data_IF_831625828201
#
_entry.id   IF_831625828201
#
_cell.length_a   1.000
_cell.length_b   1.000
_cell.length_c   1.000
_cell.angle_alpha   90.00
_cell.angle_beta   90.00
_cell.angle_gamma   90.00
#
_symmetry.space_group_name_H-M   'P 1'
#
loop_
_entity.id
_entity.type
_entity.pdbx_description
1 polymer ?
#
# COMPACT_ATOMS: atom_id res chain seq x y z
N UNK A 1 -13.84 24.86 45.89
CA UNK A 1 -13.41 23.27 45.68
C UNK A 1 -13.64 23.35 44.42
N UNK A 2 -12.72 23.76 43.71
CA UNK A 2 -12.48 23.27 42.34
C UNK A 2 -10.80 23.22 41.82
N UNK A 3 -10.69 21.81 41.83
CA UNK A 3 -9.20 21.47 41.26
C UNK A 3 -8.84 21.43 39.84
N UNK A 4 -7.90 22.58 39.06
CA UNK A 4 -7.65 22.33 37.97
C UNK A 4 -6.26 21.39 38.23
N UNK A 5 -6.51 20.55 37.18
CA UNK A 5 -5.36 19.96 36.63
C UNK A 5 -4.51 20.31 35.65
N UNK A 6 -3.44 21.02 36.10
CA UNK A 6 -2.55 21.44 34.72
C UNK A 6 -2.06 20.12 34.39
N UNK A 7 -1.83 19.88 32.99
CA UNK A 7 -0.97 18.82 31.87
C UNK A 7 -0.05 19.43 31.92
N UNK A 8 0.88 19.73 32.11
CA UNK A 8 2.07 19.53 31.97
C UNK A 8 2.83 19.10 30.71
N UNK A 9 2.73 20.03 29.69
CA UNK A 9 3.35 19.72 28.28
C UNK A 9 4.80 19.60 28.26
N UNK A 10 5.21 18.97 28.48
CA UNK A 10 6.98 18.10 28.00
C UNK A 10 7.11 17.43 27.20
N UNK A 11 7.00 18.02 25.93
CA UNK A 11 7.54 17.80 24.62
C UNK A 11 8.78 17.95 24.36
N UNK A 12 9.93 16.91 24.75
CA UNK A 12 10.74 16.40 24.02
C UNK A 12 10.85 15.82 22.97
N UNK A 13 10.54 16.67 22.10
CA UNK A 13 10.51 16.15 20.41
C UNK A 13 12.50 16.44 20.19
N UNK A 14 13.07 15.68 20.02
CA UNK A 14 14.51 16.19 19.30
C UNK A 14 14.53 17.15 18.29
N UNK A 15 15.83 18.15 18.50
CA UNK A 15 16.11 19.22 17.71
C UNK A 15 15.59 18.37 15.60
N UNK A 16 16.17 16.67 15.89
CA UNK A 16 16.27 16.56 14.62
C UNK A 16 14.84 16.17 13.71
N UNK A 17 13.77 16.48 14.90
CA UNK A 17 12.47 16.64 13.93
C UNK A 17 12.01 17.66 13.48
N UNK A 18 12.44 18.93 14.16
CA UNK A 18 12.23 19.79 13.60
C UNK A 18 12.70 20.60 12.19
N UNK A 19 14.03 20.01 12.05
CA UNK A 19 14.85 20.25 10.55
C UNK A 19 14.53 19.16 9.65
N UNK A 20 13.64 18.19 9.77
CA UNK A 20 13.63 17.34 8.42
C UNK A 20 11.68 18.08 8.10
N UNK A 21 11.21 18.65 8.61
CA UNK A 21 9.91 19.13 8.62
C UNK A 21 10.22 20.00 7.08
N UNK A 22 11.42 21.24 7.19
CA UNK A 22 11.14 22.34 6.46
C UNK A 22 11.70 21.75 4.85
N UNK A 23 12.59 20.56 4.26
CA UNK A 23 13.46 19.83 3.24
C UNK A 23 12.56 18.62 2.20
N UNK A 24 11.33 18.44 2.91
CA UNK A 24 10.68 17.99 1.81
C UNK A 24 9.58 18.81 0.62
N UNK A 25 10.17 19.76 0.34
CA UNK A 25 9.68 20.34 -0.59
C UNK A 25 10.85 20.88 -1.46
N UNK A 26 10.95 19.99 -2.87
CA UNK A 26 11.34 20.19 -3.58
C UNK A 26 12.18 19.38 -4.50
N UNK A 27 10.90 18.35 -5.47
CA UNK A 27 11.04 17.78 -6.65
C UNK A 27 11.66 18.17 -7.65
N UNK A 28 12.83 18.35 -8.22
CA UNK A 28 13.32 19.49 -9.30
C UNK A 28 14.34 18.00 -9.79
N UNK A 29 13.36 17.76 -11.48
CA UNK A 29 14.42 16.89 -11.91
C UNK A 29 15.21 17.83 -12.84
N UNK A 30 16.58 16.72 -12.66
CA UNK A 30 17.35 17.10 -13.46
C UNK A 30 17.68 16.57 -14.69
N UNK A 31 17.49 16.63 -15.50
CA UNK A 31 17.64 16.00 -16.89
C UNK A 31 18.76 16.41 -17.34
N UNK A 32 19.79 16.01 -16.73
CA UNK A 32 21.22 16.03 -17.53
C UNK A 32 22.46 15.20 -16.76
N UNK A 33 22.51 14.10 -17.07
CA UNK A 33 23.96 13.44 -17.31
C UNK A 33 23.95 12.21 -17.80
N UNK A 34 24.25 11.68 -19.48
CA UNK A 34 24.85 10.77 -20.00
C UNK A 34 25.95 9.58 -19.14
N UNK A 35 25.51 8.53 -18.67
CA UNK A 35 26.33 7.18 -18.74
C UNK A 35 26.38 6.36 -18.37
N UNK A 36 26.17 4.59 -19.03
CA UNK A 36 26.43 3.39 -18.38
C UNK A 36 25.05 3.00 -17.50
N UNK A 37 24.26 2.38 -18.23
CA UNK A 37 24.40 0.65 -18.50
C UNK A 37 22.78 0.26 -19.31
N UNK A 38 22.71 -0.53 -20.21
CA UNK A 38 21.75 -0.51 -20.66
C UNK A 38 21.52 -1.88 -20.39
N UNK A 39 20.25 -1.88 -20.11
CA UNK A 39 19.61 -2.70 -19.09
C UNK A 39 18.86 -4.18 -19.59
N UNK A 40 19.33 -4.40 -20.93
CA UNK A 40 18.50 -5.50 -22.05
C UNK A 40 18.79 -6.39 -21.84
N UNK A 41 19.29 -7.48 -20.44
CA UNK A 41 19.59 -8.61 -20.62
C UNK A 41 19.64 -9.19 -18.73
N UNK A 42 18.88 -8.46 -18.29
CA UNK A 42 18.64 -9.25 -16.86
C UNK A 42 17.39 -10.11 -16.56
N UNK A 43 17.26 -11.42 -16.50
CA UNK A 43 16.12 -12.02 -16.56
C UNK A 43 15.23 -11.74 -15.33
N UNK A 44 13.99 -11.34 -15.48
CA UNK A 44 12.88 -10.78 -14.33
C UNK A 44 12.15 -12.48 -14.23
N UNK A 45 11.86 -12.09 -12.96
CA UNK A 45 10.59 -13.30 -12.91
C UNK A 45 9.28 -13.23 -12.93
N UNK A 46 8.88 -13.84 -14.04
CA UNK A 46 7.64 -14.15 -14.56
C UNK A 46 6.42 -15.61 -14.42
N UNK A 47 5.45 -15.53 -14.54
CA UNK A 47 4.69 -16.61 -14.27
C UNK A 47 4.28 -17.34 -15.61
N UNK A 48 4.90 -18.36 -16.18
CA UNK A 48 4.72 -18.61 -17.67
C UNK A 48 4.83 -20.59 -17.34
N UNK A 49 3.64 -20.37 -18.20
CA UNK A 49 2.90 -22.15 -17.87
C UNK A 49 3.07 -23.01 -16.35
N UNK A 50 2.50 -22.21 -15.22
CA UNK A 50 2.55 -23.18 -14.43
C UNK A 50 3.39 -22.98 -13.46
N UNK A 51 4.96 -22.07 -13.66
CA UNK A 51 5.79 -21.85 -13.13
C UNK A 51 6.81 -20.71 -13.05
N UNK A 52 7.35 -20.07 -12.05
CA UNK A 52 8.08 -18.68 -12.18
C UNK A 52 9.31 -19.24 -12.94
N UNK A 53 9.16 -18.19 -13.86
CA UNK A 53 10.98 -18.02 -14.62
C UNK A 53 11.05 -16.98 -14.78
N UNK A 54 12.39 -16.68 -14.88
CA UNK A 54 13.44 -15.64 -15.15
C UNK A 54 13.53 -15.65 -16.07
N UNK A 55 12.96 -14.84 -16.96
CA UNK A 55 13.00 -14.06 -18.47
C UNK A 55 13.20 -13.17 -18.75
N UNK A 56 14.00 -12.49 -19.61
CA UNK A 56 14.70 -11.23 -20.37
C UNK A 56 13.93 -10.63 -21.04
N UNK A 57 12.28 -11.07 -20.99
CA UNK A 57 11.30 -10.18 -22.12
C UNK A 57 11.17 -8.96 -21.33
N UNK A 58 10.63 -9.05 -20.20
CA UNK A 58 10.15 -7.94 -19.35
C UNK A 58 11.10 -6.99 -18.78
N UNK A 59 10.49 -5.68 -20.00
CA UNK A 59 11.26 -4.65 -19.67
C UNK A 59 10.64 -3.39 -18.46
N UNK A 60 11.52 -3.31 -17.40
CA UNK A 60 10.62 -2.34 -16.53
C UNK A 60 11.05 -0.81 -16.39
N UNK A 61 10.57 -0.15 -16.48
CA UNK A 61 10.62 1.86 -16.27
C UNK A 61 11.53 2.08 -15.26
N UNK A 62 11.99 3.41 -15.32
CA UNK A 62 13.08 3.82 -14.43
C UNK A 62 12.81 3.57 -12.66
N UNK A 63 11.37 3.94 -13.04
CA UNK A 63 11.20 3.78 -11.71
C UNK A 63 10.66 2.61 -10.68
N UNK A 64 11.35 1.71 -10.55
CA UNK A 64 10.68 0.55 -10.30
C UNK A 64 11.75 -0.14 -9.41
N UNK A 65 11.25 -0.61 -8.31
CA UNK A 65 12.07 -1.04 -7.17
C UNK A 65 11.34 -2.63 -6.13
N UNK A 66 12.31 -3.04 -5.77
CA UNK A 66 12.07 -4.69 -5.21
C UNK A 66 12.44 -4.87 -3.82
N UNK A 67 12.44 -5.12 -2.76
CA UNK A 67 12.98 -5.47 -1.57
C UNK A 67 12.49 -6.94 -1.09
N UNK A 68 13.58 -7.48 -0.68
CA UNK A 68 12.81 -8.82 0.52
C UNK A 68 13.69 -8.19 1.56
N UNK A 69 12.55 -8.29 2.39
CA UNK A 69 12.47 -7.66 4.40
C UNK A 69 12.77 -8.95 4.79
N UNK A 70 13.99 -9.68 4.52
CA UNK A 70 14.08 -11.11 5.30
C UNK A 70 13.52 -11.01 6.86
N UNK A 71 13.10 -12.05 7.67
CA UNK A 71 12.68 -12.06 8.84
C UNK A 71 14.18 -12.29 9.51
N UNK A 72 14.17 -10.82 10.44
CA UNK A 72 15.01 -10.46 11.80
C UNK A 72 16.40 -9.87 11.23
N UNK A 73 16.09 -9.62 9.94
CA UNK A 73 17.09 -9.20 9.17
C UNK A 73 17.25 -7.92 8.82
N UNK A 74 17.89 -7.13 7.92
CA UNK A 74 17.87 -5.85 7.36
C UNK A 74 17.07 -6.15 6.34
N UNK A 75 16.40 -4.47 5.84
CA UNK A 75 16.04 -4.77 4.09
C UNK A 75 17.21 -5.05 3.27
N UNK A 76 16.84 -5.67 2.77
CA UNK A 76 17.31 -5.94 1.06
C UNK A 76 17.07 -5.33 0.05
N UNK A 77 17.78 -4.89 -0.76
CA UNK A 77 17.21 -4.67 -2.07
C UNK A 77 17.91 -5.55 -2.88
N UNK A 78 16.67 -5.92 -3.49
CA UNK A 78 17.02 -6.87 -4.91
C UNK A 78 18.06 -6.57 -6.12
N UNK A 79 18.59 -7.20 -6.64
CA UNK A 79 19.71 -6.90 -7.95
C UNK A 79 18.58 -6.34 -9.10
N UNK A 80 17.59 -6.38 -8.97
CA UNK A 80 16.57 -6.04 -10.35
C UNK A 80 15.83 -5.23 -9.77
N UNK A 81 16.64 -3.57 -10.21
CA UNK A 81 15.87 -2.82 -10.48
C UNK A 81 16.94 -1.29 -10.34
N UNK A 82 16.68 -0.47 -11.46
CA UNK A 82 17.61 1.45 -11.38
C UNK A 82 16.50 1.86 -10.49
N UNK A 83 17.17 2.69 -9.17
CA UNK A 83 16.61 4.06 -8.89
C UNK A 83 17.63 4.81 -9.83
N UNK A 84 17.30 6.15 -10.36
CA UNK A 84 18.62 7.23 -10.41
C UNK A 84 18.51 7.97 -8.83
N UNK A 85 18.69 7.26 -7.95
CA UNK A 85 18.55 7.60 -6.53
C UNK A 85 19.69 7.05 -5.61
N UNK A 86 20.43 7.81 -6.40
CA UNK A 86 22.04 7.91 -5.17
C UNK A 86 22.22 9.01 -3.68
N UNK A 87 20.52 9.70 -3.73
CA UNK A 87 21.01 11.00 -3.25
C UNK A 87 20.52 10.44 -1.41
N UNK A 88 21.48 11.17 -0.35
CA UNK A 88 21.18 10.89 0.60
C UNK A 88 19.80 10.86 1.52
N UNK A 89 18.92 11.47 0.73
CA UNK A 89 17.49 11.95 1.05
C UNK A 89 16.42 10.47 0.58
N UNK A 90 17.21 9.82 -0.37
CA UNK A 90 16.29 8.55 -0.77
C UNK A 90 17.02 7.06 0.05
N UNK A 91 17.88 7.12 0.90
CA UNK A 91 18.31 6.06 1.64
C UNK A 91 17.35 6.43 2.89
N UNK A 92 17.29 8.06 3.25
CA UNK A 92 16.59 8.36 4.48
C UNK A 92 15.35 8.11 4.21
N UNK A 93 14.49 8.53 3.08
CA UNK A 93 13.05 7.84 2.86
C UNK A 93 12.96 6.24 2.97
N UNK A 94 14.04 5.29 2.27
CA UNK A 94 13.66 3.79 2.39
C UNK A 94 13.66 3.48 4.06
N UNK A 95 14.93 4.31 4.87
CA UNK A 95 14.77 3.90 6.69
C UNK A 95 13.64 4.20 6.76
N UNK A 96 13.04 4.72 6.39
CA UNK A 96 11.65 5.70 7.10
C UNK A 96 10.43 4.57 6.76
N UNK A 97 10.77 3.95 5.44
CA UNK A 97 9.40 3.36 4.97
C UNK A 97 9.71 1.36 5.08
N UNK A 98 10.90 1.57 5.55
CA UNK A 98 11.01 -0.58 5.56
C UNK A 98 11.99 -0.21 7.43
N UNK A 99 11.22 -1.94 7.70
CA UNK A 99 11.79 -2.07 8.90
C UNK A 99 11.34 -3.67 8.67
N UNK A 100 12.14 -4.91 8.62
CA UNK A 100 12.34 -6.21 9.05
C UNK A 100 10.73 -6.75 10.26
N UNK A 101 10.38 -7.78 9.60
CA UNK A 101 9.60 -8.31 10.23
C UNK A 101 10.77 -9.47 11.48
N UNK A 102 10.55 -9.67 12.69
CA UNK A 102 10.75 -10.35 13.55
C UNK A 102 9.86 -11.73 12.94
N UNK A 103 9.04 -11.85 12.69
CA UNK A 103 8.62 -12.96 12.44
C UNK A 103 8.39 -13.68 11.05
N UNK A 104 7.98 -12.80 9.90
CA UNK A 104 7.81 -13.00 8.59
C UNK A 104 8.62 -12.27 7.87
N UNK A 105 8.99 -13.36 6.66
CA UNK A 105 9.84 -12.56 5.24
C UNK A 105 8.42 -12.02 4.23
N UNK A 106 8.89 -10.72 3.73
CA UNK A 106 8.01 -9.94 3.18
C UNK A 106 8.86 -8.90 2.04
N UNK A 107 8.38 -9.23 1.21
CA UNK A 107 8.47 -9.24 -0.25
C UNK A 107 7.81 -7.60 -1.07
N UNK A 108 8.63 -6.77 -1.52
CA UNK A 108 7.51 -5.56 -2.29
C UNK A 108 8.54 -5.57 -3.22
N UNK A 109 7.14 -5.27 -4.06
CA UNK A 109 7.52 -4.93 -5.65
C UNK A 109 6.91 -3.35 -6.30
N UNK A 110 7.61 -2.46 -6.78
CA UNK A 110 6.74 -1.10 -7.28
C UNK A 110 7.32 -0.88 -8.86
N UNK A 111 6.84 -0.35 -9.45
CA UNK A 111 6.64 0.64 -10.67
C UNK A 111 6.05 1.44 -11.10
N UNK A 112 6.54 2.54 -11.45
CA UNK A 112 5.86 3.52 -12.20
C UNK A 112 4.89 3.28 -13.03
N UNK A 113 5.26 1.98 -14.40
CA UNK A 113 4.45 1.33 -15.09
C UNK A 113 4.34 1.96 -16.21
N UNK A 114 3.61 2.47 -17.07
CA UNK A 114 2.89 2.87 -18.05
C UNK A 114 2.55 4.78 -17.90
N UNK A 115 2.56 5.10 -16.65
CA UNK A 115 2.26 6.32 -16.26
C UNK A 115 3.21 7.41 -15.93
N UNK A 116 3.22 8.84 -16.02
CA UNK A 116 4.27 9.72 -16.38
C UNK A 116 4.57 9.94 -15.00
N UNK A 117 3.47 9.85 -13.77
CA UNK A 117 4.34 10.29 -12.25
C UNK A 117 3.82 8.73 -11.88
N UNK A 118 4.68 8.48 -10.75
CA UNK A 118 4.32 7.96 -9.29
C UNK A 118 3.72 7.70 -8.15
N UNK A 119 2.55 7.59 -8.14
CA UNK A 119 1.47 8.61 -7.17
C UNK A 119 1.23 7.34 -5.95
N UNK A 120 1.72 5.89 -5.93
CA UNK A 120 1.32 5.06 -5.25
C UNK A 120 2.53 5.01 -3.90
N UNK A 121 2.41 4.59 -2.90
CA UNK A 121 3.39 4.46 -2.33
C UNK A 121 3.03 3.23 -1.25
N UNK A 122 3.95 2.85 -0.64
CA UNK A 122 3.50 1.84 0.51
C UNK A 122 4.77 2.26 1.66
N UNK A 123 4.66 0.94 2.92
CA UNK A 123 5.03 1.00 3.99
C UNK A 123 5.38 -0.04 4.51
N UNK A 124 6.41 -0.96 5.52
CA UNK A 124 6.13 -1.85 6.04
C UNK A 124 7.22 -1.55 6.73
N UNK A 125 6.30 -2.02 8.23
CA UNK A 125 7.31 -1.68 8.99
C UNK A 125 6.73 -3.00 10.28
N UNK A 126 7.77 -4.28 10.46
CA UNK A 126 7.57 -4.83 11.05
C UNK A 126 7.73 -5.62 11.93
N UNK A 127 8.15 -3.82 12.91
CA UNK A 127 7.84 -3.89 14.50
C UNK A 127 7.46 -2.38 14.83
N UNK A 128 6.20 -2.39 14.43
CA UNK A 128 5.29 -1.22 14.75
C UNK A 128 5.28 -0.96 15.75
N UNK A 129 5.00 -2.39 16.99
CA UNK A 129 5.16 -2.55 18.14
C UNK A 129 6.01 -3.37 18.86
N UNK A 130 6.10 -4.23 19.52
CA UNK A 130 6.69 -5.20 20.09
C UNK A 130 5.92 -6.36 19.78
N UNK A 131 5.07 -6.56 19.22
CA UNK A 131 3.95 -7.39 18.88
C UNK A 131 3.11 -7.41 17.42
N UNK A 132 3.09 -6.04 16.99
CA UNK A 132 2.34 -5.67 15.83
C UNK A 132 3.50 -5.52 14.70
N UNK A 133 3.12 -6.13 13.35
CA UNK A 133 3.81 -5.37 12.21
C UNK A 133 2.82 -4.86 11.48
N UNK A 134 2.67 -3.65 10.81
CA UNK A 134 2.16 -3.03 9.89
C UNK A 134 3.10 -2.95 8.39
N UNK A 135 1.18 -3.30 7.55
CA UNK A 135 1.75 -3.12 5.84
C UNK A 135 0.99 -1.98 5.41
N UNK A 136 1.16 -0.77 4.64
CA UNK A 136 0.41 -0.34 4.04
C UNK A 136 0.92 -0.14 2.93
N UNK A 137 -0.19 -0.32 1.57
CA UNK A 137 -0.12 0.48 0.24
C UNK A 137 -1.71 1.07 0.42
N UNK A 138 -1.39 2.19 -0.66
CA UNK A 138 -1.94 3.53 -0.91
C UNK A 138 -1.46 4.04 -2.15
N UNK A 139 -2.76 3.54 -2.96
CA UNK A 139 -2.62 4.16 -4.34
C UNK A 139 -3.49 5.58 -4.53
N UNK A 140 -2.10 6.44 -4.97
CA UNK A 140 -2.42 7.81 -4.86
C UNK A 140 -2.96 8.42 -6.23
N UNK A 141 -3.75 9.09 -6.30
CA UNK A 141 -4.58 10.04 -7.83
C UNK A 141 -4.85 11.58 -7.17
N UNK A 142 -4.67 11.88 -8.46
CA UNK A 142 -4.26 13.80 -8.42
C UNK A 142 -3.11 14.13 -8.12
N UNK A 143 -2.27 13.20 -7.83
CA UNK A 143 -1.00 13.58 -7.10
C UNK A 143 -0.73 12.95 -5.83
N UNK A 144 0.51 12.70 -5.74
CA UNK A 144 1.15 11.61 -4.84
C UNK A 144 1.20 12.01 -3.45
N UNK A 145 0.31 13.24 -3.19
CA UNK A 145 0.41 13.82 -1.84
C UNK A 145 -0.68 13.50 -0.92
N UNK A 146 -1.83 13.17 -1.24
CA UNK A 146 -2.40 12.44 -0.02
C UNK A 146 -1.94 10.93 0.49
N UNK A 147 -1.29 10.17 -0.77
CA UNK A 147 -0.57 8.88 -0.53
C UNK A 147 0.23 8.59 0.42
N UNK A 148 1.26 9.81 0.31
CA UNK A 148 2.43 10.00 1.49
C UNK A 148 2.16 10.53 2.64
N UNK A 149 0.96 11.26 2.28
CA UNK A 149 0.66 12.42 3.85
C UNK A 149 -0.44 11.22 4.68
N UNK A 150 -0.80 10.33 4.10
CA UNK A 150 -1.67 9.21 4.52
C UNK A 150 -0.59 8.03 5.25
N UNK A 151 0.28 7.69 4.73
CA UNK A 151 1.06 6.60 4.89
C UNK A 151 1.70 6.99 6.82
N UNK A 152 2.21 8.51 6.64
CA UNK A 152 2.77 8.74 7.72
C UNK A 152 1.67 8.95 8.70
N UNK A 153 0.55 9.82 8.54
CA UNK A 153 -0.28 10.20 9.51
C UNK A 153 -1.02 9.23 9.99
N UNK A 154 -1.26 7.77 9.09
CA UNK A 154 -1.88 6.62 9.84
C UNK A 154 -0.84 5.88 10.92
N UNK A 155 0.93 6.38 10.60
CA UNK A 155 1.71 5.79 11.14
C UNK A 155 1.80 6.13 12.45
N UNK A 156 1.69 7.42 12.27
CA UNK A 156 1.78 8.55 13.72
C UNK A 156 0.46 8.42 14.82
N UNK A 157 -0.60 8.26 14.12
CA UNK A 157 -1.78 8.21 15.05
C UNK A 157 -2.32 6.67 15.58
N UNK A 158 -2.07 5.71 14.68
CA UNK A 158 -2.03 4.31 15.60
C UNK A 158 -0.74 4.14 16.74
N UNK A 159 -1.28 3.50 17.83
CA UNK A 159 -0.59 3.12 18.67
C UNK A 159 -1.01 1.48 19.56
N UNK A 160 -0.69 0.78 19.84
CA UNK A 160 -0.55 -0.71 20.62
C UNK A 160 -1.99 -0.96 21.33
N UNK A 161 -2.53 0.43 22.04
CA UNK A 161 -2.87 0.35 23.05
C UNK A 161 -4.40 0.43 22.10
N UNK A 162 -4.99 1.03 20.79
CA UNK A 162 -5.68 1.06 20.18
C UNK A 162 -5.84 -0.44 19.18
N UNK A 163 -4.67 -0.57 18.94
CA UNK A 163 -5.04 -2.31 18.18
C UNK A 163 -4.76 -3.43 18.64
N UNK A 164 -4.86 -3.37 20.33
CA UNK A 164 -5.04 -4.39 21.19
C UNK A 164 -6.95 -4.63 21.90
N UNK A 165 -6.95 -3.23 21.62
CA UNK A 165 -8.63 -3.13 22.16
C UNK A 165 -9.69 -3.44 21.47
N UNK A 166 -10.51 -4.33 22.48
CA UNK A 166 -11.79 -4.74 22.02
C UNK A 166 -12.40 -4.04 21.03
N UNK A 167 -12.54 -2.77 21.01
CA UNK A 167 -13.44 -2.13 20.26
C UNK A 167 -12.32 -1.34 19.18
N UNK A 168 -11.28 -2.18 18.70
CA UNK A 168 -10.34 -1.90 17.65
C UNK A 168 -11.00 -1.50 16.59
N UNK A 169 -12.35 -2.07 16.26
CA UNK A 169 -12.97 -1.31 14.61
C UNK A 169 -13.38 0.08 14.89
N UNK A 170 -13.84 0.45 16.02
CA UNK A 170 -14.49 1.69 16.24
C UNK A 170 -12.93 2.59 16.14
N UNK A 171 -11.89 1.87 16.99
CA UNK A 171 -10.75 3.01 17.12
C UNK A 171 -10.29 3.60 15.91
N UNK A 172 -10.30 2.26 14.70
CA UNK A 172 -9.62 2.54 13.65
C UNK A 172 -10.56 3.38 12.68
N UNK A 173 -11.96 3.25 12.86
CA UNK A 173 -12.41 4.07 12.06
C UNK A 173 -12.13 5.85 12.58
N UNK A 174 -11.67 6.09 14.02
CA UNK A 174 -11.84 7.28 14.02
C UNK A 174 -10.12 7.95 13.68
N UNK A 175 -9.42 6.67 13.71
CA UNK A 175 -7.75 6.73 13.10
C UNK A 175 -8.33 7.54 11.62
N UNK A 176 -8.94 6.72 11.08
CA UNK A 176 -9.39 7.03 9.18
C UNK A 176 -10.25 8.57 9.16
N UNK A 177 -10.90 8.70 10.09
CA UNK A 177 -11.34 10.35 9.91
C UNK A 177 -10.75 11.04 10.39
N UNK A 178 -9.73 11.39 11.21
CA UNK A 178 -8.69 11.80 11.59
C UNK A 178 -7.36 12.14 10.91
N UNK A 179 -7.22 11.23 9.82
CA UNK A 179 -5.96 11.15 8.96
C UNK A 179 -6.76 11.91 7.45
N UNK A 180 -7.81 11.59 7.48
CA UNK A 180 -9.18 11.94 6.31
C UNK A 180 -8.71 13.90 6.68
N UNK A 181 -8.99 14.37 7.81
CA UNK A 181 -9.01 15.39 8.02
C UNK A 181 -7.44 16.36 8.07
N UNK A 182 -7.05 15.72 8.48
CA UNK A 182 -5.25 16.25 8.41
C UNK A 182 -4.86 15.87 6.84
N UNK A 183 -5.63 15.17 6.15
CA UNK A 183 -4.61 15.02 4.34
C UNK A 183 -5.22 15.71 3.77
N UNK A 184 -6.56 15.95 4.00
CA UNK A 184 -7.43 17.32 3.03
C UNK A 184 -7.13 18.32 3.56
N UNK A 185 -6.56 18.92 4.81
CA UNK A 185 -5.87 20.45 4.69
C UNK A 185 -4.53 20.51 4.01
N UNK A 186 -4.14 19.23 4.04
CA UNK A 186 -2.85 19.38 3.41
C UNK A 186 -2.75 19.26 1.85
N UNK A 187 -3.43 18.67 0.78
CA UNK A 187 -3.69 17.99 -0.31
C UNK A 187 -5.06 18.43 -0.72
N UNK A 188 -4.72 18.35 -2.16
CA UNK A 188 -6.46 18.11 -3.18
C UNK A 188 -6.31 17.34 -3.36
N UNK A 189 -4.83 15.84 -3.55
CA UNK A 189 -5.11 14.97 -4.27
C UNK A 189 -5.67 14.20 -3.45
N UNK A 190 -5.95 12.81 -3.79
CA UNK A 190 -6.76 11.08 -2.76
C UNK A 190 -5.95 10.18 -3.16
N UNK A 191 -6.41 8.85 -2.19
CA UNK A 191 -5.33 7.92 -1.91
C UNK A 191 -6.71 7.36 -1.61
N UNK A 192 -6.29 6.07 -2.33
CA UNK A 192 -6.66 4.89 -1.85
C UNK A 192 -6.01 4.25 0.04
N UNK A 193 -6.13 3.29 0.60
CA UNK A 193 -5.79 2.74 1.30
C UNK A 193 -5.66 1.33 1.84
N UNK A 194 -5.21 0.49 2.06
CA UNK A 194 -4.90 -0.84 1.91
C UNK A 194 -3.78 -1.67 2.81
N UNK A 195 -4.30 -1.75 4.04
CA UNK A 195 -3.59 -1.76 5.23
C UNK A 195 -3.78 -3.09 6.10
N UNK A 196 -2.39 -3.78 6.36
CA UNK A 196 -2.50 -4.84 7.82
C UNK A 196 -2.10 -4.37 8.94
N UNK A 197 -2.53 -4.68 10.02
CA UNK A 197 -2.20 -4.66 11.48
C UNK A 197 -1.89 -6.44 11.89
N UNK A 198 -0.99 -6.68 11.89
CA UNK A 198 -0.55 -8.17 11.96
C UNK A 198 -0.18 -8.40 13.36
N UNK A 199 -1.25 -8.98 14.08
CA UNK A 199 -0.71 -9.56 15.88
C UNK A 199 -0.70 -10.73 16.05
N UNK A 200 -0.17 -10.85 16.92
CA UNK A 200 0.49 -12.49 17.57
C UNK A 200 -0.66 -13.57 16.73
N UNK A 201 -2.00 -13.63 16.71
CA UNK A 201 -2.71 -14.32 16.34
C UNK A 201 -3.64 -14.32 15.38
N UNK A 202 -3.94 -13.17 15.20
CA UNK A 202 -4.29 -12.48 13.26
C UNK A 202 -4.45 -11.47 12.76
N UNK A 203 -4.77 -11.35 12.11
CA UNK A 203 -4.43 -9.83 10.82
C UNK A 203 -5.75 -8.52 11.08
N UNK A 204 -5.41 -7.24 11.27
CA UNK A 204 -6.95 -7.13 10.78
C UNK A 204 -6.51 -6.28 9.97
N UNK A 205 -7.43 -6.18 8.67
CA UNK A 205 -7.38 -5.68 7.50
C UNK A 205 -7.89 -4.41 7.61
N UNK A 206 -8.01 -3.33 6.89
CA UNK A 206 -8.17 -2.06 6.50
C UNK A 206 -8.40 -1.65 5.35
N UNK A 207 -9.74 -1.47 4.93
CA UNK A 207 -9.78 -0.95 3.11
C UNK A 207 -10.66 0.33 3.19
N UNK A 208 -9.97 0.92 2.36
CA UNK A 208 -10.67 2.22 1.93
C UNK A 208 -10.03 2.66 0.26
N UNK A 209 -10.51 2.08 -0.58
CA UNK A 209 -10.78 2.26 -1.92
C UNK A 209 -10.73 0.59 -2.48
N UNK A 210 -10.10 0.92 -3.64
CA UNK A 210 -10.45 -0.48 -4.49
C UNK A 210 -9.05 -1.05 -4.96
N UNK A 211 -8.16 -0.64 -4.11
CA UNK A 211 -6.47 -1.22 -3.82
C UNK A 211 -6.89 -2.77 -3.24
N UNK A 212 -6.73 -4.17 -3.86
CA UNK A 212 -7.08 -4.89 -3.29
C UNK A 212 -6.23 -5.81 -2.47
N UNK A 213 -6.75 -6.59 -1.32
CA UNK A 213 -5.92 -7.61 -0.43
C UNK A 213 -6.32 -9.41 -0.83
N UNK A 214 -5.77 -10.15 -0.91
CA UNK A 214 -5.82 -11.35 -1.43
C UNK A 214 -5.26 -12.32 -0.15
N UNK A 215 -5.51 -13.38 0.48
CA UNK A 215 -5.52 -14.19 1.35
C UNK A 215 -5.07 -15.66 0.76
N UNK A 216 -3.79 -15.79 0.58
CA UNK A 216 -4.19 -17.22 0.47
C UNK A 216 -3.82 -18.31 2.09
N UNK A 217 -5.18 -18.82 1.75
CA UNK A 217 -5.41 -20.06 2.68
C UNK A 217 -4.60 -21.33 3.07
N UNK A 218 -4.64 -22.16 4.07
CA UNK A 218 -4.13 -22.83 4.86
C UNK A 218 -4.34 -24.54 3.39
N UNK A 219 -5.46 -24.24 3.20
CA UNK A 219 -6.34 -25.21 1.95
C UNK A 219 -5.57 -24.75 0.92
N UNK A 220 -4.67 -24.06 0.49
CA UNK A 220 -4.57 -23.62 -1.01
C UNK A 220 -5.10 -22.92 -1.77
N UNK A 221 -6.85 -22.55 -1.19
CA UNK A 221 -7.29 -21.10 -1.91
C UNK A 221 -6.87 -20.25 -2.11
N UNK A 222 -7.29 -18.95 -2.61
CA UNK A 222 -7.21 -17.63 -2.76
C UNK A 222 -8.12 -16.94 -2.51
N UNK A 223 -8.57 -15.88 -1.67
CA UNK A 223 -9.42 -15.07 -1.45
C UNK A 223 -9.23 -13.88 -1.48
N UNK A 224 -10.20 -13.05 -2.00
CA UNK A 224 -10.08 -11.58 -1.92
C UNK A 224 -10.78 -10.81 -1.01
N UNK A 225 -9.95 -10.56 0.16
CA UNK A 225 -10.75 -9.69 1.48
C UNK A 225 -11.61 -8.59 1.13
N UNK A 226 -13.25 -9.26 1.09
CA UNK A 226 -14.31 -8.00 0.60
C UNK A 226 -14.12 -7.81 -0.83
N UNK A 227 -15.27 -6.71 -0.96
CA UNK A 227 -15.08 -5.73 -1.94
C UNK A 227 -14.43 -4.89 -2.30
N UNK A 228 -14.23 -4.14 -3.34
CA UNK A 228 -13.69 -2.58 -3.69
C UNK A 228 -14.85 -1.66 -3.74
N UNK A 229 -14.47 -0.90 -3.36
CA UNK A 229 -15.19 0.55 -2.91
C UNK A 229 -15.47 0.74 -4.38
N UNK A 230 -16.07 0.53 -5.07
CA UNK A 230 -16.54 0.86 -6.41
C UNK A 230 -18.22 1.01 -6.76
N UNK A 231 -18.63 1.41 -7.67
CA UNK A 231 -19.81 1.96 -8.44
C UNK A 231 -20.85 0.62 -8.66
N UNK A 232 -20.04 -0.54 -9.17
CA UNK A 232 -20.64 -1.73 -9.04
C UNK A 232 -21.04 -2.28 -7.80
N UNK A 233 -20.89 -2.31 -6.24
CA UNK A 233 -21.86 -2.19 -5.19
C UNK A 233 -22.47 -1.76 -5.11
N UNK A 234 -23.30 -2.45 -4.38
CA UNK A 234 -25.03 -1.56 -4.93
C UNK A 234 -24.83 -1.16 -3.21
N UNK A 235 -24.23 -1.68 -2.00
CA UNK A 235 -24.28 -1.28 -0.46
C UNK A 235 -23.46 0.53 -1.13
N UNK A 236 -22.18 0.75 -1.67
CA UNK A 236 -21.30 1.80 -1.84
C UNK A 236 -22.36 2.90 -3.07
N UNK A 237 -22.77 2.20 -3.80
CA UNK A 237 -23.58 2.97 -4.34
C UNK A 237 -25.21 3.91 -4.54
N UNK A 238 -25.59 2.52 -3.17
CA UNK A 238 -26.78 3.13 -2.09
C UNK A 238 -26.08 4.83 -0.75
N UNK A 239 -24.90 4.34 -0.20
CA UNK A 239 -24.01 4.84 0.71
C UNK A 239 -23.60 6.33 -0.31
N UNK A 240 -23.24 6.44 -1.55
CA UNK A 240 -22.91 7.71 -2.43
C UNK A 240 -24.13 8.45 -2.31
N UNK A 241 -25.53 7.84 -2.56
CA UNK A 241 -27.08 8.51 -2.53
C UNK A 241 -27.01 9.33 -1.23
N UNK A 242 -27.28 8.78 -0.41
CA UNK A 242 -27.58 8.77 1.47
C UNK A 242 -26.77 10.36 1.58
N UNK A 243 -25.51 9.89 0.69
CA UNK A 243 -24.03 10.94 1.47
C UNK A 243 -24.59 12.66 0.09
N UNK A 244 -26.00 12.40 -0.66
CA UNK A 244 -26.26 13.62 -1.30
C UNK A 244 -25.34 13.59 -2.65
N UNK A 245 -24.86 12.01 -3.28
CA UNK A 245 -24.09 12.16 -4.16
C UNK A 245 -24.83 12.10 -5.53
N UNK A 246 -24.43 11.68 -6.78
CA UNK A 246 -25.23 11.43 -8.13
C UNK A 246 -24.53 10.09 -8.41
N UNK A 247 -24.87 9.22 -9.15
CA UNK A 247 -24.18 8.72 -10.30
C UNK A 247 -24.50 8.95 -11.55
N UNK A 248 -23.32 8.93 -11.97
CA UNK A 248 -23.94 9.54 -13.74
C UNK A 248 -22.99 8.66 -14.64
N UNK A 249 -23.58 8.03 -15.52
CA UNK A 249 -22.51 7.40 -16.49
C UNK A 249 -22.08 8.73 -16.99
N UNK A 250 -20.67 8.38 -17.87
CA UNK A 250 -19.89 9.12 -18.63
C UNK A 250 -18.88 8.07 -19.48
N UNK A 251 -19.59 8.45 -20.65
CA UNK A 251 -18.86 6.88 -22.09
C UNK A 251 -18.34 6.32 -21.43
N UNK A 252 -19.83 5.13 -20.84
CA UNK A 252 -19.88 3.95 -20.34
C UNK A 252 -19.61 3.64 -19.41
N UNK A 253 -18.71 4.64 -18.36
CA UNK A 253 -18.16 4.99 -16.91
C UNK A 253 -18.65 5.37 -16.09
N UNK A 254 -19.31 4.93 -14.85
CA UNK A 254 -19.56 4.81 -13.85
C UNK A 254 -18.98 6.05 -12.87
N UNK A 255 -19.23 6.97 -12.65
CA UNK A 255 -19.01 7.98 -11.73
C UNK A 255 -19.63 9.15 -10.63
N UNK A 256 -19.14 9.00 -9.68
CA UNK A 256 -19.40 10.13 -8.57
C UNK A 256 -19.83 11.45 -9.34
N UNK A 257 -21.02 11.87 -9.06
CA UNK A 257 -21.34 13.38 -9.40
C UNK A 257 -20.56 13.61 -10.78
N UNK A 258 -20.38 12.62 -11.70
CA UNK A 258 -19.76 12.51 -13.21
C UNK A 258 -18.44 13.09 -13.13
N UNK A 259 -17.61 12.76 -11.74
CA UNK A 259 -15.92 13.38 -11.83
C UNK A 259 -15.21 11.71 -11.38
N UNK A 260 -15.44 10.96 -10.19
CA UNK A 260 -14.36 10.00 -9.80
C UNK A 260 -14.88 8.42 -9.77
N UNK A 261 -14.22 7.52 -9.76
CA UNK A 261 -14.37 6.46 -9.73
C UNK A 261 -14.74 5.43 -8.75
N UNK A 262 -14.17 5.81 -7.74
CA UNK A 262 -14.20 5.39 -6.61
C UNK A 262 -15.28 6.14 -5.49
N UNK A 263 -15.63 5.49 -4.28
CA UNK A 263 -16.59 5.52 -3.56
C UNK A 263 -16.27 5.82 -2.43
N UNK A 264 -14.53 5.35 -1.75
CA UNK A 264 -13.87 5.61 -0.64
C UNK A 264 -12.38 6.10 -0.83
N UNK A 265 -12.67 7.09 -0.25
CA UNK A 265 -10.50 7.83 -0.34
C UNK A 265 -10.57 8.09 0.90
N UNK A 266 -9.30 8.84 1.06
CA UNK A 266 -8.42 9.47 1.71
C UNK A 266 -8.06 10.84 1.20
N UNK A 267 -8.05 12.42 1.86
CA UNK A 267 -7.96 13.32 0.72
C UNK A 267 -9.42 13.81 -0.21
N UNK A 268 -8.97 14.37 -1.61
CA UNK A 268 -10.34 14.33 -2.14
C UNK A 268 -11.27 15.02 -2.12
N UNK A 269 -10.84 16.36 -1.16
CA UNK A 269 -11.72 16.76 -0.03
C UNK A 269 -13.19 17.48 -1.11
N UNK A 270 -12.97 17.91 -2.51
CA UNK A 270 -13.77 18.41 -3.50
C UNK A 270 -14.54 17.54 -3.62
N UNK A 271 -14.28 16.28 -3.39
CA UNK A 271 -15.26 14.84 -3.50
C UNK A 271 -15.93 14.41 -2.05
N UNK A 272 -15.74 15.00 -1.43
CA UNK A 272 -16.20 14.92 0.15
C UNK A 272 -17.37 15.98 0.73
N UNK A 273 -18.78 15.68 1.36
CA UNK A 273 -19.57 14.26 0.59
C UNK A 273 -19.76 14.61 -0.91
N UNK A 274 -19.90 13.59 -1.15
CA UNK A 274 -20.41 12.09 -1.24
C UNK A 274 -19.70 10.72 -0.73
N UNK A 275 -18.22 11.41 -1.03
CA UNK A 275 -17.24 9.89 -0.77
C UNK A 275 -17.27 9.52 1.21
N UNK A 276 -16.95 8.14 1.01
CA UNK A 276 -16.50 8.51 2.68
C UNK A 276 -15.32 7.82 2.41
N UNK A 277 -14.90 8.16 4.19
CA UNK A 277 -13.55 8.43 4.15
C UNK A 277 -13.10 6.83 5.45
N UNK A 278 -14.37 6.30 5.42
CA UNK A 278 -14.91 5.01 7.03
C UNK A 278 -13.86 3.62 5.83
N UNK A 279 -12.99 2.96 6.34
CA UNK A 279 -12.52 1.61 5.52
C UNK A 279 -13.67 0.78 6.21
N UNK A 280 -13.74 -0.26 4.94
CA UNK A 280 -13.90 -1.63 5.88
C UNK A 280 -13.34 -2.65 6.79
N UNK A 281 -13.89 -3.14 7.74
CA UNK A 281 -12.41 -3.59 8.64
C UNK A 281 -12.81 -5.31 8.86
N UNK A 282 -12.20 -6.00 8.64
CA UNK A 282 -11.93 -7.10 8.67
C UNK A 282 -10.71 -8.19 9.67
N UNK A 283 -11.39 -9.08 10.19
CA UNK A 283 -10.24 -9.98 11.59
C UNK A 283 -10.26 -11.18 10.78
N UNK A 284 -8.92 -11.99 10.59
CA UNK A 284 -8.53 -13.02 10.01
C UNK A 284 -7.67 -13.71 10.77
N UNK A 285 -7.92 -14.79 11.48
CA UNK A 285 -6.73 -15.99 12.48
C UNK A 285 -5.62 -15.97 11.52
N UNK A 286 -4.37 -15.61 11.81
CA UNK A 286 -3.45 -15.97 11.00
C UNK A 286 -3.26 -17.78 11.08
N UNK A 287 -4.22 -18.33 11.71
CA UNK A 287 -3.82 -19.72 11.81
C UNK A 287 -4.26 -20.01 10.65
N UNK A 288 -5.22 -19.85 9.92
CA UNK A 288 -6.02 -19.96 8.25
C UNK A 288 -4.97 -19.46 7.37
N UNK A 289 -3.72 -18.63 7.46
CA UNK A 289 -3.56 -18.06 6.11
C UNK A 289 -1.87 -18.79 5.81
N UNK A 290 -1.47 -19.02 4.63
CA UNK A 290 -0.53 -18.96 4.08
C UNK A 290 0.60 -18.12 3.81
N UNK A 291 0.36 -17.36 3.16
CA UNK A 291 0.23 -15.60 2.74
C UNK A 291 -0.71 -14.56 2.56
N UNK A 292 -0.34 -13.45 2.74
CA UNK A 292 -1.15 -12.47 1.97
C UNK A 292 -0.17 -11.74 0.89
N UNK A 293 -1.43 -11.16 0.26
CA UNK A 293 -0.91 -10.27 -0.95
C UNK A 293 -1.77 -8.70 -0.49
N UNK A 294 -0.68 -7.44 -1.03
CA UNK A 294 -1.37 -6.36 -0.62
C UNK A 294 -1.11 -5.70 -2.47
N UNK A 295 -1.79 -5.21 -2.34
CA UNK A 295 -1.44 -4.30 -3.92
C UNK A 295 -2.12 -3.20 -4.12
N UNK A 296 -2.01 -2.18 -5.23
CA UNK A 296 -2.66 -1.39 -5.67
C UNK A 296 -3.44 -2.04 -7.00
N UNK A 297 -4.58 -1.40 -7.25
CA UNK A 297 -5.28 -1.92 -8.71
C UNK A 297 -4.55 -2.20 -9.72
N UNK A 298 -3.36 -1.33 -10.17
CA UNK A 298 -2.63 -1.74 -11.20
C UNK A 298 -2.24 -3.30 -11.24
N UNK A 299 -2.51 -4.22 -10.63
CA UNK A 299 -2.48 -5.30 -10.63
C UNK A 299 -3.94 -6.28 -11.17
N UNK A 300 -5.00 -5.30 -11.42
CA UNK A 300 -6.31 -5.85 -12.27
C UNK A 300 -6.29 -6.76 -13.16
N UNK A 301 -5.26 -6.77 -13.78
CA UNK A 301 -5.07 -7.74 -15.29
C UNK A 301 -4.42 -8.79 -15.11
N UNK A 302 -4.58 -9.09 -13.44
CA UNK A 302 -4.08 -10.73 -13.13
C UNK A 302 -5.48 -11.20 -12.73
N UNK A 303 -5.58 -12.27 -12.65
CA UNK A 303 -6.68 -12.79 -12.24
C UNK A 303 -6.35 -13.86 -10.86
N UNK A 304 -7.26 -14.13 -10.28
CA UNK A 304 -7.13 -14.62 -8.83
C UNK A 304 -6.53 -15.92 -9.24
N UNK A 305 -6.44 -16.63 -9.89
CA UNK A 305 -6.32 -18.11 -10.14
C UNK A 305 -4.63 -18.09 -10.43
N UNK A 306 -4.09 -17.12 -10.80
CA UNK A 306 -2.87 -16.74 -11.58
C UNK A 306 -2.16 -15.90 -10.48
N UNK A 307 -2.63 -15.27 -9.70
CA UNK A 307 -2.41 -14.58 -8.21
C UNK A 307 -1.93 -16.20 -7.39
N UNK A 308 -2.60 -17.23 -7.33
CA UNK A 308 -3.09 -18.15 -6.33
C UNK A 308 -2.02 -19.35 -6.84
N UNK A 309 -1.40 -19.72 -8.42
CA UNK A 309 -0.29 -20.18 -8.60
C UNK A 309 1.13 -19.07 -7.93
N UNK A 310 1.00 -17.77 -8.38
CA UNK A 310 2.40 -17.58 -7.66
C UNK A 310 2.54 -17.47 -6.51
N UNK A 311 1.53 -17.43 -5.58
CA UNK A 311 1.75 -17.48 -4.05
C UNK A 311 2.00 -18.90 -3.80
N UNK A 312 1.43 -20.22 -4.97
CA UNK A 312 2.00 -21.28 -4.07
C UNK A 312 3.57 -21.72 -4.44
N UNK A 313 4.36 -21.26 -5.32
CA UNK A 313 5.28 -21.65 -5.63
C UNK A 313 6.15 -21.66 -4.50
N UNK A 314 7.44 -22.35 -4.92
CA UNK A 314 8.74 -22.47 -3.42
C UNK A 314 9.85 -21.33 -3.98
N UNK A 315 9.45 -19.70 -3.84
CA UNK A 315 9.95 -18.37 -4.11
C UNK A 315 9.97 -17.88 -2.69
N UNK A 316 11.08 -16.96 -2.55
CA UNK A 316 10.83 -15.89 -1.72
C UNK A 316 9.67 -14.70 -2.37
N UNK A 317 9.57 -14.17 -1.05
CA UNK A 317 8.42 -13.43 -0.87
C UNK A 317 8.51 -12.04 -1.66
N UNK A 318 10.04 -12.14 -2.16
CA UNK A 318 10.46 -10.45 -3.15
C UNK A 318 9.87 -11.36 -4.56
N UNK A 319 10.70 -12.27 -4.74
CA UNK A 319 10.33 -12.91 -5.98
C UNK A 319 8.75 -13.04 -6.48
N UNK A 320 7.88 -13.47 -5.61
CA UNK A 320 6.54 -13.82 -5.53
C UNK A 320 5.78 -12.23 -5.98
N UNK A 321 6.25 -11.16 -5.43
CA UNK A 321 6.25 -9.93 -5.42
C UNK A 321 6.32 -9.50 -7.13
N UNK A 322 7.88 -9.71 -7.19
CA UNK A 322 8.36 -9.44 -8.52
C UNK A 322 7.20 -9.94 -9.64
N UNK A 323 7.06 -11.28 -9.26
CA UNK A 323 6.25 -11.79 -10.41
C UNK A 323 4.98 -11.17 -10.49
N UNK A 324 4.21 -11.10 -9.58
CA UNK A 324 2.68 -10.82 -9.63
C UNK A 324 3.03 -9.36 -10.82
N UNK A 325 3.90 -8.34 -10.21
CA UNK A 325 3.84 -6.87 -10.53
C UNK A 325 4.69 -6.70 -12.26
N UNK A 326 5.29 -8.02 -12.58
CA UNK A 326 6.19 -8.23 -13.85
C UNK A 326 4.76 -8.93 -15.12
N UNK A 327 4.35 -9.59 -14.21
CA UNK A 327 3.59 -10.31 -15.11
C UNK A 327 2.26 -9.44 -15.62
N UNK A 328 1.93 -8.56 -14.73
CA UNK A 328 0.86 -7.29 -14.76
C UNK A 328 1.28 -6.45 -15.93
N UNK A 329 2.31 -6.10 -15.26
CA UNK A 329 2.83 -5.11 -17.07
C UNK A 329 3.20 -5.82 -18.48
N UNK A 330 3.05 -7.04 -18.17
CA UNK A 330 3.40 -7.97 -19.68
C UNK A 330 1.95 -8.11 -20.04
N UNK A 331 0.82 -8.54 -19.14
CA UNK A 331 -0.46 -7.67 -19.65
C UNK A 331 -1.14 -6.74 -19.73
N UNK A 332 -0.46 -6.19 -20.03
CA UNK A 332 -0.50 -4.59 -20.29
C UNK A 332 -1.33 -3.84 -19.39
N UNK A 333 -1.02 -4.12 -18.27
CA UNK A 333 -1.38 -2.86 -16.93
C UNK A 333 -0.78 -1.47 -17.73
N UNK A 334 -1.61 -0.34 -17.22
CA UNK A 334 -1.67 0.89 -17.48
C UNK A 334 -1.50 1.77 -16.24
N UNK A 335 -1.48 1.22 -15.41
CA UNK A 335 -1.20 2.36 -14.34
C UNK A 335 0.21 2.18 -13.28
N UNK A 336 0.48 2.60 -12.00
CA UNK A 336 1.49 2.13 -11.45
C UNK A 336 0.88 0.95 -11.05
N UNK A 337 2.52 0.23 -10.15
CA UNK A 337 1.39 -1.25 -9.57
C UNK A 337 2.86 -1.54 -8.17
N UNK A 338 1.86 -1.33 -7.26
CA UNK A 338 2.78 -1.80 -6.01
C UNK A 338 2.13 -3.21 -5.51
N UNK A 339 3.10 -3.88 -4.77
CA UNK A 339 2.65 -5.38 -4.41
C UNK A 339 3.61 -5.12 -3.25
N UNK A 340 3.18 -5.79 -2.20
CA UNK A 340 3.36 -6.78 -0.81
C UNK A 340 2.75 -7.78 -0.66
N UNK A 341 3.49 -9.00 -0.22
CA UNK A 341 3.62 -10.08 -0.17
C UNK A 341 3.85 -10.69 1.33
N UNK A 342 3.24 -10.74 2.08
CA UNK A 342 3.70 -11.54 3.32
C UNK A 342 3.89 -12.56 3.03
N UNK A 343 5.04 -13.40 3.60
CA UNK A 343 4.80 -15.24 3.91
C UNK A 343 4.39 -15.14 5.37
N UNK A 344 3.19 -15.72 5.69
CA UNK A 344 2.77 -15.72 7.23
C UNK A 344 3.17 -17.22 7.56
N UNK A 345 3.44 -18.65 6.87
CA UNK A 345 3.92 -19.73 6.79
C UNK A 345 4.91 -20.07 6.13
N UNK A 346 5.85 -20.93 6.82
CA UNK A 346 6.98 -21.30 5.88
C UNK A 346 6.44 -22.44 5.45
N UNK A 347 6.80 -22.73 3.47
CA UNK A 347 6.05 -23.48 3.18
C UNK A 347 7.66 -24.69 2.91
N UNK A 348 6.87 -25.70 4.13
CA UNK A 348 7.65 -27.19 4.39
C UNK A 348 8.22 -27.80 3.38
#
# INVERSE_FOLDING_TARGET
MSLLIRYSTSSNASPIQEQQKAKLHKRIRSTDSLTKCAFYGQERPVFVNGKIIKSSGVSLPKLSNSYLLKRGGSPLKTENGNVLDQSEEDVLLFKQQYSCSKRFDIGTAQTIGKRVYMEDTLMVKGELYDDIDFIGVFDGHNGQGAAIKSMHTFYSLIDGYTVHSDHVKDHLSKVFEQMHTLVSMSTESGTTASILLIRENDVIICRCGDSPIYVLTTDDEIMKVGKDHNLYDKDEVEMIKQNGGNIVNVSGVLRVNGKITITRSIGDKQFHPPLSCLPSIDIISLSTIKSILVASDGISVVSEDFLREILLEEFTSDIKAQCVRNNALEKDSKDNISVVVVQIRTII
#
